data_IF_216483897363
#
_entry.id   IF_216483897363
#
_cell.length_a   1.000
_cell.length_b   1.000
_cell.length_c   1.000
_cell.angle_alpha   90.00
_cell.angle_beta   90.00
_cell.angle_gamma   90.00
#
_symmetry.space_group_name_H-M   'P 1'
#
loop_
_entity.id
_entity.type
_entity.pdbx_description
1 polymer ?
#
# COMPACT_ATOMS: atom_id res chain seq x y z
N UNK A 1 4.55 19.13 -36.68
CA UNK A 1 3.34 18.75 -35.90
C UNK A 1 3.21 19.21 -34.39
N UNK A 2 4.33 19.57 -33.99
CA UNK A 2 4.09 20.11 -32.54
C UNK A 2 3.11 21.20 -32.38
N UNK A 3 2.97 22.03 -33.16
CA UNK A 3 1.83 22.93 -33.30
C UNK A 3 0.55 22.24 -32.85
N UNK A 4 0.23 21.58 -33.99
CA UNK A 4 -1.70 20.50 -33.64
C UNK A 4 -1.58 19.82 -32.23
N UNK A 5 -0.14 19.55 -31.90
CA UNK A 5 -0.60 18.61 -30.56
C UNK A 5 -0.90 19.46 -29.17
N UNK A 6 -0.05 20.71 -29.58
CA UNK A 6 -0.30 21.51 -28.33
C UNK A 6 -1.98 22.23 -28.69
N UNK A 7 -1.96 22.24 -29.89
CA UNK A 7 -3.53 23.15 -29.87
C UNK A 7 -4.33 22.01 -29.02
N UNK A 8 -4.42 20.24 -29.51
CA UNK A 8 -5.46 19.72 -29.40
C UNK A 8 -5.07 19.33 -27.80
N UNK A 9 -3.94 19.82 -27.05
CA UNK A 9 -3.74 19.64 -25.61
C UNK A 9 -4.18 20.55 -24.90
N UNK A 10 -4.21 22.18 -25.51
CA UNK A 10 -4.99 22.99 -24.83
C UNK A 10 -6.41 22.95 -24.24
N UNK A 11 -6.40 23.00 -23.19
CA UNK A 11 -7.81 23.69 -22.49
C UNK A 11 -8.63 24.91 -22.87
N UNK A 12 -7.60 25.68 -23.23
CA UNK A 12 -8.08 26.87 -23.58
C UNK A 12 -8.22 27.02 -25.34
N UNK A 13 -8.81 27.97 -25.76
CA UNK A 13 -8.44 28.20 -27.41
C UNK A 13 -6.94 28.99 -27.69
N UNK A 14 -5.94 28.60 -28.09
CA UNK A 14 -5.07 29.00 -28.15
C UNK A 14 -4.65 29.92 -29.89
N UNK A 15 -4.24 31.31 -29.62
CA UNK A 15 -4.01 32.01 -30.31
C UNK A 15 -2.95 31.60 -31.66
N UNK A 16 -2.91 31.68 -32.68
CA UNK A 16 -1.35 31.44 -33.45
C UNK A 16 -1.10 33.05 -33.75
N UNK A 17 -0.30 33.62 -33.00
CA UNK A 17 0.71 34.82 -33.46
C UNK A 17 1.78 34.68 -34.10
N UNK A 18 2.41 35.36 -35.15
CA UNK A 18 3.45 35.18 -35.81
C UNK A 18 4.39 36.25 -34.98
N UNK A 19 5.94 35.56 -34.64
CA UNK A 19 6.49 36.76 -34.18
C UNK A 19 7.61 36.96 -35.20
N UNK A 20 7.89 38.59 -35.30
CA UNK A 20 8.65 38.70 -36.24
C UNK A 20 10.01 38.16 -36.17
N UNK A 21 11.05 37.88 -36.91
CA UNK A 21 12.22 37.24 -36.72
C UNK A 21 13.08 38.06 -35.88
N UNK A 22 12.97 39.59 -36.62
CA UNK A 22 14.03 40.33 -35.84
C UNK A 22 14.34 40.02 -34.27
N UNK A 23 12.87 40.23 -33.17
CA UNK A 23 12.83 40.00 -32.34
C UNK A 23 13.12 38.83 -31.71
N UNK A 24 13.03 37.34 -32.29
CA UNK A 24 13.31 36.20 -31.80
C UNK A 24 15.16 36.53 -32.15
N UNK A 25 15.93 37.21 -32.88
CA UNK A 25 16.94 37.03 -32.92
C UNK A 25 17.86 38.19 -31.92
N UNK A 26 17.30 38.95 -31.35
CA UNK A 26 17.14 40.21 -30.54
C UNK A 26 17.38 39.20 -28.96
N UNK A 27 16.63 38.25 -28.74
CA UNK A 27 16.55 37.08 -27.67
C UNK A 27 17.34 35.72 -27.90
N UNK A 28 17.42 35.80 -28.95
CA UNK A 28 18.83 34.72 -29.37
C UNK A 28 19.90 35.27 -28.80
N UNK A 29 20.29 36.79 -29.24
CA UNK A 29 21.98 37.33 -28.95
C UNK A 29 22.24 37.67 -27.46
N UNK A 30 20.91 38.21 -26.51
CA UNK A 30 20.25 38.05 -25.25
C UNK A 30 20.95 36.69 -24.37
N UNK A 31 20.49 35.59 -25.01
CA UNK A 31 20.66 34.60 -24.22
C UNK A 31 21.90 33.86 -24.93
N UNK A 32 22.61 33.75 -25.94
CA UNK A 32 24.35 33.79 -26.37
C UNK A 32 24.93 34.26 -25.12
N UNK A 33 24.83 35.54 -24.82
CA UNK A 33 25.36 36.69 -24.14
C UNK A 33 25.46 36.00 -22.27
N UNK A 34 24.12 35.63 -21.95
CA UNK A 34 24.15 35.03 -20.54
C UNK A 34 24.74 33.15 -21.13
N UNK A 35 24.53 33.05 -21.62
CA UNK A 35 25.20 31.13 -21.88
C UNK A 35 26.83 30.81 -20.72
N UNK A 36 27.11 31.84 -21.25
CA UNK A 36 28.67 31.70 -20.66
C UNK A 36 28.79 31.88 -19.04
N UNK A 37 27.86 33.04 -18.67
CA UNK A 37 28.08 33.13 -16.87
C UNK A 37 27.18 32.39 -16.68
N UNK A 38 26.39 31.72 -17.25
CA UNK A 38 25.24 30.08 -16.55
C UNK A 38 25.91 29.22 -16.88
N UNK A 39 27.10 28.62 -17.60
CA UNK A 39 27.81 27.46 -17.47
C UNK A 39 28.62 27.47 -16.26
N UNK A 40 29.72 29.07 -16.11
CA UNK A 40 30.41 29.10 -14.97
C UNK A 40 29.72 28.44 -13.58
N UNK A 41 28.30 29.52 -13.57
CA UNK A 41 27.51 29.48 -12.71
C UNK A 41 27.29 27.73 -11.90
N UNK A 42 26.85 27.52 -12.92
CA UNK A 42 26.72 25.74 -12.85
C UNK A 42 27.96 24.92 -13.15
N UNK A 43 29.27 25.41 -13.01
CA UNK A 43 30.67 24.43 -12.72
C UNK A 43 31.10 24.80 -11.44
N UNK A 44 30.39 26.41 -11.14
CA UNK A 44 31.05 26.39 -9.47
C UNK A 44 30.03 26.07 -8.98
N UNK A 45 28.47 25.86 -8.77
CA UNK A 45 27.90 25.33 -8.11
C UNK A 45 27.85 23.60 -7.83
N UNK A 46 28.80 23.04 -8.92
CA UNK A 46 28.79 21.51 -9.13
C UNK A 46 29.99 21.74 -8.48
N UNK A 47 31.14 22.35 -8.47
CA UNK A 47 32.44 21.90 -7.57
C UNK A 47 31.80 22.37 -6.35
N UNK A 48 31.38 23.26 -5.59
CA UNK A 48 30.90 23.82 -4.60
C UNK A 48 29.91 22.63 -3.83
N UNK A 49 29.18 21.85 -4.45
CA UNK A 49 28.25 20.56 -4.20
C UNK A 49 29.65 19.23 -4.13
N UNK A 50 30.63 19.32 -5.02
CA UNK A 50 31.58 17.96 -4.33
C UNK A 50 32.13 18.47 -3.59
N UNK A 51 32.87 19.78 -3.04
CA UNK A 51 33.77 19.77 -1.87
C UNK A 51 32.89 19.69 -0.86
N UNK A 52 31.59 19.83 -0.69
CA UNK A 52 30.96 20.24 0.20
C UNK A 52 30.25 18.22 0.49
N UNK A 53 30.91 17.69 -0.27
CA UNK A 53 30.22 16.69 -0.17
C UNK A 53 31.37 15.97 0.52
N UNK A 54 32.81 16.05 -0.52
CA UNK A 54 34.21 15.73 0.43
C UNK A 54 33.92 15.84 1.89
N UNK A 55 34.04 17.46 2.30
CA UNK A 55 33.37 18.00 3.35
C UNK A 55 32.56 17.11 4.68
N UNK A 56 31.33 17.25 4.22
CA UNK A 56 30.84 16.30 5.01
C UNK A 56 31.06 14.78 5.21
N UNK A 57 31.40 14.04 4.45
CA UNK A 57 32.07 12.89 4.02
C UNK A 57 33.07 12.75 5.09
N UNK A 58 34.20 13.84 5.38
CA UNK A 58 35.84 13.59 6.31
C UNK A 58 34.90 14.41 7.38
N UNK A 59 34.17 15.18 8.25
CA UNK A 59 33.71 15.45 9.05
C UNK A 59 32.99 14.22 9.61
N UNK A 60 32.41 13.74 8.76
CA UNK A 60 31.89 12.52 9.57
C UNK A 60 32.78 11.51 9.93
N UNK A 61 33.61 11.22 9.47
CA UNK A 61 34.96 10.64 9.81
C UNK A 61 35.50 10.64 10.73
N UNK A 62 35.67 12.03 10.75
CA UNK A 62 36.21 12.35 12.04
C UNK A 62 35.32 12.77 13.29
N UNK A 63 34.10 12.56 13.00
CA UNK A 63 33.41 12.34 14.44
C UNK A 63 32.94 11.54 14.69
N UNK A 64 33.33 9.85 13.75
CA UNK A 64 33.29 9.01 13.75
C UNK A 64 34.27 8.35 14.65
N UNK A 65 35.93 9.00 14.33
CA UNK A 65 36.84 8.69 15.36
C UNK A 65 36.92 9.59 16.53
N UNK A 66 37.00 10.63 16.77
CA UNK A 66 36.80 11.38 17.62
C UNK A 66 35.51 11.27 19.14
N UNK A 67 34.49 10.75 18.22
CA UNK A 67 33.11 10.69 18.99
C UNK A 67 32.56 8.94 19.54
N UNK A 68 33.69 8.29 19.09
CA UNK A 68 33.48 6.49 18.92
C UNK A 68 32.28 6.23 18.73
N UNK A 69 31.88 6.09 17.52
CA UNK A 69 30.43 6.12 16.47
C UNK A 69 29.35 6.09 17.32
N UNK A 70 29.39 6.90 18.71
CA UNK A 70 27.82 7.14 18.83
C UNK A 70 27.46 8.57 18.17
N UNK A 71 26.78 8.54 17.19
CA UNK A 71 26.04 9.50 16.98
C UNK A 71 24.64 9.90 17.95
N UNK A 72 24.47 10.84 19.29
CA UNK A 72 23.39 10.63 20.25
C UNK A 72 22.47 11.65 18.67
N UNK A 73 21.40 10.70 18.35
CA UNK A 73 20.54 10.54 17.15
C UNK A 73 19.52 11.67 18.35
N UNK A 74 18.80 12.69 17.44
CA UNK A 74 18.30 13.83 17.54
C UNK A 74 17.04 13.46 18.74
N UNK A 75 16.96 13.35 20.05
CA UNK A 75 16.45 13.09 20.85
C UNK A 75 14.98 12.87 20.95
N UNK A 76 14.35 13.97 20.05
CA UNK A 76 13.18 13.96 19.67
C UNK A 76 12.57 13.07 18.66
N UNK A 77 13.38 12.29 17.56
CA UNK A 77 12.89 11.52 16.20
C UNK A 77 13.38 10.68 16.77
N UNK A 78 12.71 9.20 16.49
CA UNK A 78 12.60 7.66 16.84
C UNK A 78 13.06 7.61 14.82
N UNK A 79 13.97 6.79 15.20
CA UNK A 79 14.50 6.56 14.34
C UNK A 79 13.92 5.24 13.32
N UNK A 80 14.01 4.61 12.05
CA UNK A 80 12.40 3.87 11.17
C UNK A 80 12.79 2.58 11.74
N UNK A 81 14.30 2.16 12.08
CA UNK A 81 14.07 0.86 12.86
C UNK A 81 13.57 0.92 14.23
N UNK A 82 13.87 2.12 15.40
CA UNK A 82 12.57 1.94 16.55
C UNK A 82 11.65 2.11 16.46
N UNK A 83 10.90 2.58 14.72
CA UNK A 83 9.37 2.56 15.07
C UNK A 83 9.19 1.43 14.42
N UNK A 84 10.01 0.68 13.72
CA UNK A 84 9.46 -0.42 13.47
C UNK A 84 9.86 -1.70 14.84
N UNK A 85 10.28 -1.97 15.48
CA UNK A 85 11.04 -2.08 16.80
C UNK A 85 9.69 -2.37 17.91
N UNK A 86 9.76 -0.66 18.03
CA UNK A 86 8.24 -0.26 18.78
C UNK A 86 6.74 -1.06 17.92
N UNK A 87 6.96 -1.16 17.06
CA UNK A 87 5.15 -1.42 16.22
C UNK A 87 5.29 -3.03 16.64
N UNK A 88 6.36 -3.85 15.97
CA UNK A 88 6.53 -4.99 16.34
C UNK A 88 6.07 -5.52 18.15
N UNK A 89 6.74 -4.89 18.86
CA UNK A 89 6.85 -4.89 20.42
C UNK A 89 5.29 -4.39 20.97
N UNK A 90 4.59 -3.48 20.00
CA UNK A 90 3.24 -3.28 20.41
C UNK A 90 2.01 -4.20 19.55
N UNK A 91 2.50 -5.06 19.21
CA UNK A 91 1.95 -6.30 18.25
C UNK A 91 1.64 -7.40 19.03
N UNK A 92 0.09 -7.36 19.41
CA UNK A 92 -0.53 -8.58 19.96
C UNK A 92 -0.31 -10.06 19.75
N UNK A 93 -0.28 -10.53 18.67
CA UNK A 93 -0.44 -11.35 17.62
C UNK A 93 0.95 -11.84 17.03
N UNK A 94 1.86 -12.44 17.93
CA UNK A 94 2.88 -13.20 17.54
C UNK A 94 2.44 -13.56 16.38
N UNK A 95 3.03 -12.96 14.91
CA UNK A 95 3.52 -13.43 13.50
C UNK A 95 4.39 -14.54 13.57
N UNK A 96 4.27 -15.89 13.82
CA UNK A 96 4.85 -16.60 13.02
C UNK A 96 5.26 -16.25 11.85
N UNK A 97 6.66 -15.73 11.35
CA UNK A 97 7.11 -15.77 10.27
C UNK A 97 7.12 -17.40 9.85
N UNK A 98 5.66 -17.41 9.29
CA UNK A 98 6.05 -18.63 8.32
C UNK A 98 6.77 -18.32 7.16
N UNK A 99 8.22 -19.12 6.93
CA UNK A 99 8.85 -19.33 6.15
C UNK A 99 8.31 -19.24 4.64
N UNK A 100 7.89 -18.41 3.69
CA UNK A 100 6.56 -18.94 2.44
C UNK A 100 6.23 -17.97 1.85
N UNK A 101 5.79 -16.68 2.67
CA UNK A 101 5.34 -15.65 2.11
C UNK A 101 5.60 -14.30 1.72
N UNK A 102 7.20 -14.13 0.95
CA UNK A 102 7.54 -13.02 0.41
C UNK A 102 6.63 -12.21 -0.24
N UNK A 103 6.53 -11.10 -0.57
CA UNK A 103 5.53 -10.63 -1.58
C UNK A 103 5.99 -10.42 -2.55
N UNK A 104 6.08 -10.96 -3.35
CA UNK A 104 7.01 -11.04 -4.69
C UNK A 104 6.07 -9.55 -5.33
N UNK A 105 7.26 -8.97 -4.91
CA UNK A 105 7.29 -7.35 -5.87
C UNK A 105 7.40 -7.83 -7.56
N UNK A 106 6.26 -7.44 -8.56
CA UNK A 106 6.07 -7.42 -9.88
C UNK A 106 7.47 -7.24 -10.92
N UNK A 107 8.78 -7.99 -10.47
CA UNK A 107 9.75 -7.44 -11.54
C UNK A 107 9.79 -8.76 -12.92
N UNK A 108 9.26 -8.01 -13.91
CA UNK A 108 9.61 -9.14 -15.09
C UNK A 108 11.02 -9.37 -15.50
N UNK A 109 11.76 -10.85 -14.96
CA UNK A 109 12.64 -11.37 -16.05
C UNK A 109 12.08 -12.31 -16.45
N UNK A 110 13.14 -12.78 -17.69
CA UNK A 110 12.68 -14.23 -18.32
C UNK A 110 13.12 -15.20 -18.55
N UNK A 111 12.47 -16.20 -18.81
CA UNK A 111 12.65 -17.74 -19.26
C UNK A 111 14.13 -18.14 -19.22
N UNK A 112 14.57 -19.35 -18.27
CA UNK A 112 14.91 -20.63 -18.91
C UNK A 112 14.77 -21.61 -18.13
N UNK A 113 13.88 -22.63 -19.20
CA UNK A 113 13.26 -23.75 -18.19
C UNK A 113 14.07 -24.88 -18.30
N UNK A 114 14.76 -25.89 -17.63
CA UNK A 114 15.05 -27.19 -18.12
C UNK A 114 14.48 -28.04 -17.22
N UNK A 115 14.70 -29.36 -17.31
CA UNK A 115 13.45 -29.86 -16.59
C UNK A 115 13.59 -31.47 -15.69
N UNK A 116 12.72 -31.30 -14.62
CA UNK A 116 12.45 -32.93 -14.14
C UNK A 116 13.47 -33.43 -13.61
N UNK A 117 13.36 -33.04 -11.95
CA UNK A 117 13.98 -33.84 -10.73
C UNK A 117 12.92 -33.80 -9.90
N UNK A 118 12.60 -35.24 -9.47
CA UNK A 118 11.35 -35.32 -8.73
C UNK A 118 12.39 -36.05 -7.85
N UNK A 119 12.37 -34.75 -6.62
CA UNK A 119 12.64 -35.13 -5.37
C UNK A 119 11.50 -35.37 -4.56
N UNK A 120 11.34 -36.45 -3.61
CA UNK A 120 10.06 -36.75 -3.17
C UNK A 120 11.08 -36.39 -2.09
N UNK A 121 10.50 -34.99 -1.48
CA UNK A 121 10.87 -34.31 -0.15
C UNK A 121 9.68 -35.36 0.98
N UNK A 122 10.75 -35.94 2.17
CA UNK A 122 9.26 -36.62 3.18
C UNK A 122 8.28 -35.47 3.57
N UNK A 123 7.23 -35.87 3.80
CA UNK A 123 6.00 -34.80 4.17
C UNK A 123 6.68 -35.23 6.02
N UNK A 124 7.29 -34.24 6.23
CA UNK A 124 7.44 -33.98 7.37
C UNK A 124 6.05 -33.75 8.44
N UNK A 125 5.60 -34.58 9.06
CA UNK A 125 4.44 -34.46 9.67
C UNK A 125 4.99 -33.32 11.41
N UNK A 126 4.18 -32.24 10.60
CA UNK A 126 4.56 -31.06 11.42
C UNK A 126 3.80 -31.31 12.93
N UNK A 127 4.10 -31.83 13.89
CA UNK A 127 4.07 -32.75 15.32
C UNK A 127 3.36 -30.96 15.46
N UNK A 128 2.18 -30.88 16.14
CA UNK A 128 1.50 -29.70 16.59
C UNK A 128 2.83 -29.71 18.37
N UNK A 129 3.18 -28.91 18.29
CA UNK A 129 3.87 -28.50 19.68
C UNK A 129 3.03 -28.89 20.32
N UNK A 130 2.98 -29.29 21.28
CA UNK A 130 1.90 -29.54 22.41
C UNK A 130 1.82 -27.58 23.41
N UNK A 131 0.91 -27.53 23.49
CA UNK A 131 0.62 -26.49 24.09
C UNK A 131 1.75 -26.42 25.69
N UNK A 132 2.57 -25.53 25.89
CA UNK A 132 3.15 -26.24 27.44
C UNK A 132 1.58 -25.55 28.25
N UNK A 133 1.41 -26.55 29.25
CA UNK A 133 0.17 -26.14 30.22
C UNK A 133 0.79 -24.91 30.93
N UNK A 134 0.31 -23.68 30.52
CA UNK A 134 0.82 -22.62 31.47
C UNK A 134 -0.33 -22.65 32.48
N UNK A 135 0.97 -22.49 33.88
CA UNK A 135 -0.01 -21.87 34.93
C UNK A 135 -0.75 -21.43 35.14
N UNK A 136 -1.87 -21.01 36.16
CA UNK A 136 -3.10 -20.48 36.01
C UNK A 136 -2.37 -19.17 36.17
N UNK A 137 -1.76 -18.74 36.39
CA UNK A 137 -0.57 -17.49 37.41
C UNK A 137 0.22 -16.65 35.85
N UNK A 138 0.28 -17.42 35.06
CA UNK A 138 1.28 -17.14 33.85
C UNK A 138 -0.10 -16.90 33.29
N UNK A 139 -0.56 -18.02 32.74
CA UNK A 139 -1.94 -17.09 31.98
C UNK A 139 -2.80 -15.65 31.91
N UNK A 140 -2.75 -15.33 33.38
CA UNK A 140 -3.13 -14.69 34.16
C UNK A 140 -2.14 -13.21 33.89
N UNK A 141 -0.85 -13.57 33.87
CA UNK A 141 0.18 -12.31 33.96
C UNK A 141 0.04 -12.32 32.25
N UNK A 142 0.15 -12.87 31.13
CA UNK A 142 -0.01 -13.01 30.00
C UNK A 142 -1.29 -11.80 29.63
N UNK A 143 -2.48 -12.36 30.25
CA UNK A 143 -3.20 -11.63 30.07
C UNK A 143 -3.52 -9.63 29.97
N UNK A 144 -3.14 -9.60 31.46
CA UNK A 144 -2.70 -8.63 31.94
C UNK A 144 -1.70 -7.59 30.76
N UNK A 145 -0.34 -8.42 30.26
CA UNK A 145 0.29 -7.91 29.08
C UNK A 145 -0.21 -7.35 28.05
N UNK A 146 -1.00 -8.36 27.62
CA UNK A 146 -1.68 -8.11 26.60
C UNK A 146 -2.56 -6.41 26.37
N UNK A 147 -3.42 -6.77 27.49
CA UNK A 147 -3.85 -5.72 28.28
C UNK A 147 -3.42 -4.00 28.37
N UNK A 148 -2.19 -4.33 28.73
CA UNK A 148 -1.01 -2.87 28.80
C UNK A 148 -0.97 -2.78 27.25
N UNK A 149 0.16 -3.86 26.77
CA UNK A 149 0.38 -3.56 25.29
C UNK A 149 -1.30 -2.97 24.18
N UNK A 150 -2.12 -3.33 24.36
CA UNK A 150 -3.54 -2.63 23.72
C UNK A 150 -3.80 -1.08 24.39
N UNK A 151 -3.71 -1.19 25.95
CA UNK A 151 -3.89 0.41 26.45
C UNK A 151 -2.85 1.39 25.37
N UNK A 152 -1.20 0.91 25.61
CA UNK A 152 0.07 1.95 25.04
C UNK A 152 -0.43 2.13 23.58
N UNK A 153 -1.04 1.07 22.99
CA UNK A 153 -1.60 1.28 21.40
C UNK A 153 -2.79 1.91 20.92
N UNK A 154 -3.52 2.32 22.07
CA UNK A 154 -4.79 2.83 21.93
C UNK A 154 -4.33 4.43 22.01
N UNK A 155 -3.67 4.63 23.31
CA UNK A 155 -3.03 5.50 23.47
C UNK A 155 -2.31 6.70 22.79
N UNK A 156 -1.31 5.95 22.36
CA UNK A 156 -0.59 6.02 20.74
C UNK A 156 -1.55 6.58 19.48
N UNK A 157 -2.30 5.86 19.70
CA UNK A 157 -3.35 6.36 18.52
C UNK A 157 -3.77 7.52 18.63
N UNK A 158 -4.95 7.99 19.77
CA UNK A 158 -5.61 8.84 20.02
C UNK A 158 -4.23 10.34 19.84
N UNK A 159 -3.16 10.28 20.59
CA UNK A 159 -2.16 11.47 20.06
C UNK A 159 -1.35 11.52 18.98
N UNK A 160 -2.00 10.87 17.53
CA UNK A 160 -1.43 11.04 16.15
C UNK A 160 -2.51 11.96 15.85
N UNK A 161 -1.93 13.25 15.09
CA UNK A 161 -2.72 13.43 14.50
C UNK A 161 -3.77 13.49 13.12
N UNK A 162 -5.26 13.80 13.33
CA UNK A 162 -6.14 13.16 12.20
C UNK A 162 -5.55 14.12 11.07
N UNK A 163 -5.67 13.54 9.80
CA UNK A 163 -5.97 14.33 8.51
C UNK A 163 -6.67 15.27 8.80
N UNK A 164 -6.45 16.73 8.09
CA UNK A 164 -7.16 17.63 8.32
C UNK A 164 -7.75 17.41 7.13
N UNK A 165 -8.98 17.45 7.04
CA UNK A 165 -10.37 16.99 5.84
C UNK A 165 -10.29 18.80 5.48
N UNK A 166 -10.51 18.80 4.22
CA UNK A 166 -10.84 20.05 3.48
C UNK A 166 -11.68 20.45 4.33
N UNK A 167 -12.25 21.25 4.91
CA UNK A 167 -13.51 22.07 5.18
C UNK A 167 -14.19 22.52 4.01
N UNK A 168 -14.79 21.56 3.08
CA UNK A 168 -15.72 22.01 2.49
C UNK A 168 -16.54 23.42 3.06
N UNK A 169 -16.54 24.43 2.10
CA UNK A 169 -17.70 25.74 2.65
C UNK A 169 -19.25 25.00 1.85
N UNK A 170 -19.57 24.33 3.27
CA UNK A 170 -21.03 24.39 2.85
C UNK A 170 -21.66 25.23 2.75
N UNK A 171 -21.73 26.15 1.20
CA UNK A 171 -22.83 26.72 0.06
C UNK A 171 -22.90 25.80 -0.92
N UNK A 172 -23.25 25.90 -1.74
CA UNK A 172 -23.43 24.52 -2.65
C UNK A 172 -23.32 22.82 -2.57
N UNK A 173 -24.79 22.74 -2.49
CA UNK A 173 -25.24 21.17 -3.44
C UNK A 173 -24.71 19.73 -2.97
N UNK A 174 -26.01 19.26 -2.62
CA UNK A 174 -26.22 17.87 -3.11
C UNK A 174 -25.32 16.76 -1.84
N UNK A 175 -26.13 16.23 -1.00
CA UNK A 175 -26.01 14.89 -0.15
C UNK A 175 -25.81 14.05 -1.30
N UNK A 176 -24.17 14.08 -1.75
CA UNK A 176 -23.71 13.20 -2.30
C UNK A 176 -23.52 11.94 -1.43
N UNK A 177 -24.50 11.46 -1.26
CA UNK A 177 -24.39 10.02 -0.26
C UNK A 177 -23.03 9.01 -0.09
N UNK A 178 -22.21 9.55 0.64
CA UNK A 178 -21.19 8.64 1.22
C UNK A 178 -20.99 7.30 1.08
N UNK A 179 -20.32 6.75 -0.04
CA UNK A 179 -20.45 5.47 -0.45
C UNK A 179 -20.70 4.32 0.51
N UNK A 180 -22.15 3.74 0.93
CA UNK A 180 -22.19 3.00 1.93
C UNK A 180 -21.19 1.77 2.35
N UNK A 181 -20.44 1.74 3.75
CA UNK A 181 -19.14 0.39 3.40
C UNK A 181 -20.08 -0.69 3.22
N UNK A 182 -19.42 -1.29 1.94
CA UNK A 182 -20.04 -2.90 2.27
C UNK A 182 -20.11 -3.91 2.64
N UNK A 183 -21.16 -3.58 3.56
CA UNK A 183 -21.58 -4.83 4.89
C UNK A 183 -20.59 -5.92 4.83
N UNK A 184 -19.98 -6.71 5.43
CA UNK A 184 -19.51 -8.07 5.31
C UNK A 184 -21.03 -9.20 5.26
N UNK A 185 -20.75 -10.31 4.09
CA UNK A 185 -21.80 -11.45 3.97
C UNK A 185 -22.31 -11.49 5.37
N UNK A 186 -21.74 -11.61 6.57
CA UNK A 186 -22.29 -11.80 7.65
C UNK A 186 -22.74 -11.40 8.46
N UNK A 187 -22.79 -9.72 8.05
CA UNK A 187 -23.52 -8.35 8.89
C UNK A 187 -24.74 -8.26 8.07
N UNK A 188 -24.42 -8.44 7.10
CA UNK A 188 -26.02 -8.36 5.78
C UNK A 188 -27.10 -9.74 6.08
N UNK A 189 -26.39 -10.85 6.65
CA UNK A 189 -27.37 -11.94 7.39
C UNK A 189 -28.12 -11.63 7.94
N UNK A 190 -27.23 -10.96 8.92
CA UNK A 190 -27.95 -10.97 10.35
C UNK A 190 -28.55 -9.42 10.25
N UNK A 191 -28.46 -8.89 9.93
CA UNK A 191 -28.80 -7.24 9.81
C UNK A 191 -29.70 -6.89 8.80
N UNK A 192 -29.95 -7.52 7.81
CA UNK A 192 -31.11 -7.19 6.87
C UNK A 192 -32.88 -7.92 7.10
N UNK A 193 -33.42 -6.88 7.29
CA UNK A 193 -34.60 -7.10 7.99
C UNK A 193 -35.54 -6.67 6.99
N UNK A 194 -35.22 -6.30 4.98
CA UNK A 194 -35.84 -5.92 4.25
C UNK A 194 -36.88 -7.15 3.75
N UNK A 195 -37.92 -6.74 3.27
CA UNK A 195 -39.18 -7.79 2.95
C UNK A 195 -38.15 -8.71 1.99
N UNK A 196 -36.97 -8.33 1.13
CA UNK A 196 -36.17 -8.75 0.13
C UNK A 196 -35.84 -10.33 0.83
N UNK A 197 -34.81 -10.14 1.97
CA UNK A 197 -34.07 -10.55 2.88
C UNK A 197 -34.86 -11.44 3.68
N UNK A 198 -36.36 -11.28 3.95
CA UNK A 198 -36.85 -12.43 4.87
C UNK A 198 -36.98 -13.35 3.81
N UNK A 199 -37.75 -12.88 2.56
CA UNK A 199 -38.07 -13.60 1.56
C UNK A 199 -37.52 -14.49 1.15
N UNK A 200 -35.99 -14.43 1.03
CA UNK A 200 -35.35 -14.80 0.77
C UNK A 200 -34.70 -16.34 1.80
N UNK A 201 -34.32 -15.89 2.80
CA UNK A 201 -34.74 -16.79 3.84
C UNK A 201 -35.41 -17.87 3.79
N UNK A 202 -36.80 -17.91 3.50
CA UNK A 202 -38.04 -18.08 3.60
C UNK A 202 -37.89 -19.53 2.31
N UNK A 203 -37.61 -19.27 1.42
CA UNK A 203 -37.46 -19.88 -0.02
C UNK A 203 -36.32 -20.80 0.27
N UNK A 204 -35.33 -20.51 0.59
CA UNK A 204 -33.60 -21.50 1.12
C UNK A 204 -34.42 -22.27 1.74
N UNK A 205 -35.28 -22.30 2.77
CA UNK A 205 -35.66 -22.87 4.24
C UNK A 205 -36.82 -24.09 3.59
N UNK A 206 -37.56 -23.51 2.31
CA UNK A 206 -38.72 -24.02 1.42
C UNK A 206 -37.75 -24.73 0.60
N UNK A 207 -37.34 -24.50 0.35
CA UNK A 207 -36.14 -25.29 -0.74
C UNK A 207 -35.24 -26.55 -0.30
N UNK A 208 -34.85 -26.41 1.06
CA UNK A 208 -33.76 -27.75 1.40
C UNK A 208 -35.28 -28.26 2.59
N UNK A 209 -36.07 -28.20 3.18
CA UNK A 209 -36.90 -28.89 3.31
C UNK A 209 -37.91 -29.96 2.06
N UNK A 210 -38.36 -29.25 0.72
CA UNK A 210 -38.31 -29.94 -0.10
C UNK A 210 -37.19 -30.62 -1.09
N UNK A 211 -35.71 -30.60 -1.30
CA UNK A 211 -35.03 -31.44 -0.95
C UNK A 211 -34.63 -32.67 -0.22
N UNK A 212 -35.05 -32.33 1.24
CA UNK A 212 -35.35 -33.68 2.21
C UNK A 212 -36.27 -34.56 1.65
N UNK A 213 -37.38 -33.58 1.68
CA UNK A 213 -38.91 -34.16 1.32
C UNK A 213 -38.33 -34.97 0.10
N UNK A 214 -38.29 -34.86 -1.05
CA UNK A 214 -38.18 -35.32 -2.35
C UNK A 214 -36.79 -35.99 -2.81
N UNK A 215 -35.91 -35.46 -2.24
CA UNK A 215 -34.89 -36.43 -2.49
C UNK A 215 -33.84 -36.06 -3.85
N UNK A 216 -33.48 -35.10 -4.46
CA UNK A 216 -33.33 -35.09 -5.89
C UNK A 216 -33.20 -36.05 -6.61
N UNK A 217 -34.25 -35.68 -7.60
CA UNK A 217 -34.13 -36.41 -8.77
C UNK A 217 -33.43 -35.77 -9.77
N UNK A 218 -31.93 -36.15 -10.15
CA UNK A 218 -31.04 -35.99 -11.03
C UNK A 218 -31.64 -36.25 -12.11
N UNK A 219 -32.62 -35.26 -13.27
CA UNK A 219 -32.41 -35.23 -14.73
C UNK A 219 -31.16 -34.75 -15.41
N UNK A 220 -30.28 -35.54 -15.85
CA UNK A 220 -29.77 -34.87 -16.52
C UNK A 220 -29.76 -34.44 -17.96
N UNK A 221 -29.91 -33.21 -18.51
CA UNK A 221 -29.88 -33.16 -19.87
C UNK A 221 -29.14 -33.87 -20.42
N UNK A 222 -29.97 -34.44 -21.36
CA UNK A 222 -29.14 -35.50 -22.96
C UNK A 222 -29.23 -34.19 -23.76
N UNK A 223 -27.57 -34.29 -24.09
CA UNK A 223 -27.02 -33.43 -24.91
C UNK A 223 -27.65 -34.00 -26.59
N UNK A 224 -28.27 -33.32 -27.06
CA UNK A 224 -28.71 -33.81 -28.54
C UNK A 224 -27.52 -32.83 -29.31
N UNK A 225 -26.47 -33.14 -29.68
CA UNK A 225 -25.71 -33.38 -31.33
C UNK A 225 -26.79 -33.20 -32.48
N UNK A 226 -26.79 -32.18 -33.30
CA UNK A 226 -26.87 -32.71 -34.64
C UNK A 226 -28.20 -32.12 -34.93
N UNK A 227 -28.00 -31.00 -36.20
CA UNK A 227 -27.76 -31.01 -37.54
C UNK A 227 -27.17 -29.74 -38.45
N UNK A 228 -26.68 -30.33 -39.28
CA UNK A 228 -25.95 -28.90 -40.33
C UNK A 228 -27.16 -28.75 -41.18
N UNK A 229 -26.93 -27.04 -41.21
CA UNK A 229 -26.46 -26.82 -42.84
C UNK A 229 -26.82 -25.33 -42.88
#
# INVERSE_FOLDING_TARGET
KLVKQIVKRARNPVKSRVIPAEIVDKYRKKVARLEDEINKILHEEWEERVMQRAENQANRAEKLLKEGGEEMPRSWFQSHKQRQEEKERLRLTEMKNEPGKSKEVKGKEKEEKAPNEVQERPRQNKKKKKKHEESPEERVQQEMEKVMLLQARLAKKKRKPKKIKTVVDSAFDGATGGRKRKQSSFEHELTDTSKKGVKRLRYEANKINKQEKFGKKHQKPQSAFGKQK
#
